data_IF_321043568704
#
_entry.id   IF_321043568704
#
_cell.length_a   1.000
_cell.length_b   1.000
_cell.length_c   1.000
_cell.angle_alpha   90.00
_cell.angle_beta   90.00
_cell.angle_gamma   90.00
#
_symmetry.space_group_name_H-M   'P 1'
#
loop_
_entity.id
_entity.type
_entity.pdbx_description
1 polymer ?
#
# COMPACT_ATOMS: atom_id res chain seq x y z
N UNK A 1 -7.81 28.40 4.92
CA UNK A 1 -7.85 28.22 3.72
C UNK A 1 -9.06 27.99 2.62
N UNK A 2 -9.90 28.49 2.75
CA UNK A 2 -11.41 28.43 2.01
C UNK A 2 -11.55 29.74 1.42
N UNK A 3 -10.19 30.62 0.89
CA UNK A 3 -10.13 31.56 -0.15
C UNK A 3 -10.07 31.53 -1.53
N UNK A 4 -9.35 30.48 -1.97
CA UNK A 4 -8.76 30.06 -3.21
C UNK A 4 -9.92 29.20 -3.93
N UNK A 5 -10.68 28.73 -3.52
CA UNK A 5 -11.57 28.53 -4.16
C UNK A 5 -12.87 28.97 -4.88
N UNK A 6 -12.96 29.76 -4.17
CA UNK A 6 -13.96 30.86 -4.34
C UNK A 6 -13.49 31.85 -5.11
N UNK A 7 -12.09 32.16 -5.19
CA UNK A 7 -11.52 32.66 -6.35
C UNK A 7 -11.30 32.35 -7.85
N UNK A 8 -11.08 31.31 -7.93
CA UNK A 8 -11.05 30.25 -9.10
C UNK A 8 -12.52 30.24 -9.46
N UNK A 9 -13.76 30.08 -8.90
CA UNK A 9 -14.64 30.10 -9.98
C UNK A 9 -15.15 31.09 -9.64
N UNK A 10 -14.30 32.66 -9.79
CA UNK A 10 -14.45 33.66 -10.34
C UNK A 10 -13.88 34.19 -11.48
N UNK A 11 -12.88 33.11 -12.01
CA UNK A 11 -12.48 33.67 -13.21
C UNK A 11 -13.06 33.07 -14.22
N UNK A 12 -13.75 33.97 -15.08
CA UNK A 12 -13.95 33.64 -16.24
C UNK A 12 -12.59 33.88 -17.55
N UNK A 13 -12.23 32.29 -17.11
CA UNK A 13 -10.78 32.19 -18.27
C UNK A 13 -11.77 32.06 -19.71
N UNK A 14 -12.05 33.28 -20.48
CA UNK A 14 -12.14 32.90 -22.10
C UNK A 14 -10.77 32.37 -22.89
N UNK A 15 -10.45 31.46 -23.83
CA UNK A 15 -9.34 31.99 -24.68
C UNK A 15 -8.86 32.87 -24.70
N UNK A 16 -7.42 33.00 -24.76
CA UNK A 16 -6.78 34.46 -25.39
C UNK A 16 -7.15 34.36 -27.03
N UNK A 17 -7.30 35.96 -27.78
CA UNK A 17 -7.33 35.72 -29.09
C UNK A 17 -6.59 35.11 -29.92
N UNK A 18 -4.80 35.28 -29.58
CA UNK A 18 -3.57 34.53 -29.89
C UNK A 18 -3.74 32.75 -30.11
N UNK A 19 -4.18 32.44 -28.82
CA UNK A 19 -4.50 30.70 -28.58
C UNK A 19 -5.69 30.27 -29.86
N UNK A 20 -6.48 31.24 -29.66
CA UNK A 20 -7.57 30.76 -30.85
C UNK A 20 -7.18 30.94 -32.20
N UNK A 21 -6.09 31.78 -32.61
CA UNK A 21 -5.74 32.09 -33.65
C UNK A 21 -4.29 30.72 -34.03
N UNK A 22 -3.79 30.75 -33.19
CA UNK A 22 -2.84 30.02 -33.25
C UNK A 22 -3.44 28.16 -33.31
N UNK A 23 -4.12 28.39 -32.72
CA UNK A 23 -5.24 26.91 -32.73
C UNK A 23 -5.89 26.80 -34.28
N UNK A 24 -6.34 27.93 -34.71
CA UNK A 24 -7.04 27.46 -35.82
C UNK A 24 -6.29 27.37 -37.20
N UNK A 25 -4.81 28.17 -37.03
CA UNK A 25 -3.68 28.01 -38.36
C UNK A 25 -3.24 26.28 -38.05
N UNK A 26 -3.11 26.34 -36.79
CA UNK A 26 -2.58 24.74 -36.52
C UNK A 26 -3.92 23.44 -37.55
N UNK A 27 -4.90 23.74 -37.19
CA UNK A 27 -5.92 23.06 -37.58
C UNK A 27 -6.49 23.00 -39.15
N UNK A 28 -5.85 24.44 -39.37
CA UNK A 28 -6.29 24.92 -40.87
C UNK A 28 -5.02 24.36 -41.53
N UNK A 29 -3.95 24.35 -41.78
CA UNK A 29 -2.58 23.31 -41.80
C UNK A 29 -2.88 22.01 -41.99
N UNK A 30 -3.10 21.43 -41.23
CA UNK A 30 -3.56 20.02 -41.01
C UNK A 30 -4.99 19.29 -42.09
N UNK A 31 -5.86 20.13 -41.98
CA UNK A 31 -6.45 20.09 -43.45
C UNK A 31 -6.12 19.71 -44.49
N UNK A 32 -5.38 20.73 -44.88
CA UNK A 32 -4.57 21.24 -46.04
C UNK A 32 -3.57 19.82 -46.57
N UNK A 33 -3.12 19.46 -45.48
CA UNK A 33 -2.20 18.34 -45.62
C UNK A 33 -3.04 17.31 -46.59
N UNK A 34 -4.45 16.95 -46.15
CA UNK A 34 -5.13 15.75 -46.03
C UNK A 34 -6.34 15.44 -47.70
N UNK A 35 -5.98 16.70 -48.16
CA UNK A 35 -6.22 16.90 -49.33
C UNK A 35 -5.95 16.45 -50.55
N UNK A 36 -5.14 16.02 -50.42
CA UNK A 36 -3.79 15.11 -52.06
C UNK A 36 -4.61 13.34 -52.11
N UNK A 37 -4.69 12.91 -51.09
CA UNK A 37 -4.99 11.19 -51.65
C UNK A 37 -6.02 11.28 -51.24
N UNK A 38 -7.16 11.29 -52.57
CA UNK A 38 -8.26 11.11 -52.83
C UNK A 38 -8.54 11.06 -54.29
N UNK A 39 -7.93 10.10 -55.01
CA UNK A 39 -8.06 9.68 -56.09
C UNK A 39 -8.71 8.52 -56.68
N UNK A 40 -10.09 8.44 -57.01
CA UNK A 40 -10.76 6.89 -57.59
C UNK A 40 -10.70 5.85 -57.05
N UNK A 41 -12.20 5.89 -55.92
CA UNK A 41 -12.38 4.47 -55.95
C UNK A 41 -14.54 5.22 -56.45
N UNK A 42 -14.66 4.51 -57.56
CA UNK A 42 -16.21 4.64 -57.81
C UNK A 42 -16.92 3.89 -56.83
N UNK A 43 -17.91 4.54 -56.06
CA UNK A 43 -18.90 3.86 -55.53
C UNK A 43 -20.04 4.86 -55.78
N UNK A 44 -20.81 4.23 -56.34
CA UNK A 44 -22.29 4.98 -57.14
C UNK A 44 -23.26 5.06 -55.73
N UNK A 45 -22.92 6.16 -55.08
CA UNK A 45 -23.76 6.91 -54.15
C UNK A 45 -25.04 7.70 -54.48
N UNK A 46 -26.16 6.58 -55.44
CA UNK A 46 -27.31 7.39 -55.97
C UNK A 46 -28.08 7.13 -55.03
N UNK A 47 -28.50 6.91 -53.54
CA UNK A 47 -29.57 6.84 -52.99
C UNK A 47 -29.37 7.35 -51.58
N UNK A 48 -27.94 7.53 -50.79
CA UNK A 48 -27.54 8.40 -49.77
C UNK A 48 -28.18 9.71 -49.57
N UNK A 49 -28.44 10.44 -50.64
CA UNK A 49 -28.37 11.92 -50.81
C UNK A 49 -29.96 12.49 -49.66
N UNK A 50 -30.60 11.51 -49.22
CA UNK A 50 -31.65 12.52 -48.46
C UNK A 50 -31.91 12.30 -47.02
N UNK A 51 -30.86 10.90 -46.35
CA UNK A 51 -30.42 10.80 -44.96
C UNK A 51 -29.59 11.80 -44.19
N UNK A 52 -28.92 12.34 -45.03
CA UNK A 52 -27.59 13.30 -44.14
C UNK A 52 -27.79 14.54 -43.55
N UNK A 53 -29.07 14.60 -43.57
CA UNK A 53 -29.61 15.98 -42.92
C UNK A 53 -29.62 16.03 -41.50
N UNK A 54 -30.67 15.04 -41.07
CA UNK A 54 -30.87 14.82 -39.52
C UNK A 54 -30.00 14.12 -38.89
N UNK A 55 -29.21 13.41 -39.72
CA UNK A 55 -28.28 12.76 -38.55
C UNK A 55 -26.88 13.52 -38.48
N UNK A 56 -26.79 15.27 -38.75
CA UNK A 56 -25.59 15.93 -39.01
C UNK A 56 -25.51 15.55 -37.15
N UNK A 57 -25.95 15.93 -36.47
CA UNK A 57 -25.57 15.87 -35.04
C UNK A 57 -25.20 15.17 -34.74
N UNK A 58 -25.80 14.15 -35.25
CA UNK A 58 -25.47 12.58 -34.27
C UNK A 58 -24.22 12.19 -35.27
N UNK A 59 -23.82 12.27 -36.02
CA UNK A 59 -22.41 12.06 -36.78
C UNK A 59 -21.13 13.14 -36.57
N UNK A 60 -21.77 14.36 -35.95
CA UNK A 60 -20.75 15.24 -35.34
C UNK A 60 -20.32 14.66 -33.90
N UNK A 61 -21.51 14.32 -33.01
CA UNK A 61 -21.25 13.91 -31.87
C UNK A 61 -20.53 12.52 -31.82
N UNK A 62 -20.76 11.70 -32.93
CA UNK A 62 -20.12 10.26 -33.09
C UNK A 62 -18.80 10.23 -33.44
N UNK A 63 -18.47 11.46 -34.24
CA UNK A 63 -17.18 12.09 -34.66
C UNK A 63 -16.44 12.48 -33.27
N UNK A 64 -16.90 13.62 -32.59
CA UNK A 64 -16.25 14.04 -31.34
C UNK A 64 -16.08 12.88 -30.44
N UNK A 65 -17.03 11.82 -30.55
CA UNK A 65 -16.69 10.89 -29.78
C UNK A 65 -15.99 9.83 -30.13
N UNK A 66 -15.62 9.36 -31.74
CA UNK A 66 -14.40 8.93 -32.54
C UNK A 66 -13.67 9.75 -31.92
N UNK A 67 -13.19 10.74 -31.30
CA UNK A 67 -12.02 11.59 -32.15
C UNK A 67 -11.61 12.15 -30.25
N UNK A 68 -12.55 11.96 -29.13
CA UNK A 68 -12.44 11.74 -28.06
C UNK A 68 -11.69 9.78 -27.58
N UNK A 69 -12.40 9.25 -28.36
CA UNK A 69 -12.49 7.96 -27.82
C UNK A 69 -11.05 7.24 -28.74
N UNK A 70 -11.26 7.51 -29.59
CA UNK A 70 -10.08 7.34 -31.07
C UNK A 70 -8.60 7.70 -30.71
N UNK A 71 -8.58 8.91 -30.31
CA UNK A 71 -7.61 9.91 -29.98
C UNK A 71 -6.90 9.16 -28.53
N UNK A 72 -8.49 8.73 -27.19
CA UNK A 72 -7.86 8.10 -26.24
C UNK A 72 -6.80 6.91 -26.81
N UNK A 73 -6.98 6.01 -27.54
CA UNK A 73 -6.29 4.47 -27.72
C UNK A 73 -4.78 5.04 -27.62
N UNK A 74 -4.48 6.42 -27.98
CA UNK A 74 -3.03 6.15 -27.44
C UNK A 74 -2.65 6.95 -26.22
N UNK A 75 -3.12 7.65 -25.94
CA UNK A 75 -2.60 8.68 -24.76
C UNK A 75 -3.12 7.56 -23.31
N UNK A 76 -4.42 6.52 -23.60
CA UNK A 76 -4.43 5.63 -22.40
C UNK A 76 -3.21 4.58 -22.73
N UNK A 77 -3.00 3.97 -23.61
CA UNK A 77 -1.27 3.21 -23.82
C UNK A 77 -0.53 3.68 -22.95
N UNK A 78 -0.25 5.08 -23.49
CA UNK A 78 0.96 5.68 -22.87
C UNK A 78 0.88 6.05 -21.49
N UNK A 79 -0.18 6.55 -20.65
CA UNK A 79 -0.86 6.57 -19.65
C UNK A 79 -0.66 5.42 -18.66
N UNK A 80 -0.84 4.13 -19.27
CA UNK A 80 -0.73 2.92 -18.62
C UNK A 80 1.26 2.44 -18.42
N UNK A 81 1.85 3.10 -19.05
CA UNK A 81 2.98 3.37 -19.09
C UNK A 81 3.61 4.07 -18.08
N UNK A 82 2.69 5.00 -17.62
CA UNK A 82 3.04 6.72 -17.03
C UNK A 82 3.99 5.88 -15.35
N UNK A 83 4.95 6.54 -14.88
CA UNK A 83 5.38 6.07 -13.53
C UNK A 83 5.20 7.34 -12.90
N UNK A 84 5.16 6.92 -11.26
CA UNK A 84 4.93 8.49 -10.42
C UNK A 84 6.49 9.57 -10.68
N UNK A 85 5.76 10.20 -10.96
CA UNK A 85 6.45 11.76 -11.17
C UNK A 85 5.91 12.28 -12.84
N UNK A 86 5.40 11.25 -13.84
CA UNK A 86 4.70 11.38 -15.01
C UNK A 86 3.99 12.59 -15.17
N UNK A 87 3.67 13.19 -16.08
CA UNK A 87 1.95 13.93 -16.25
C UNK A 87 1.21 13.47 -16.43
N UNK A 88 1.48 11.68 -17.39
CA UNK A 88 0.16 11.37 -17.76
C UNK A 88 0.02 9.78 -16.06
N UNK A 89 0.83 9.99 -15.22
CA UNK A 89 0.62 9.09 -14.17
C UNK A 89 -1.18 9.64 -13.55
N UNK A 90 -1.23 11.25 -13.70
CA UNK A 90 -2.93 10.90 -13.31
C UNK A 90 -3.63 10.16 -13.64
N UNK A 91 -3.17 10.46 -15.14
CA UNK A 91 -4.38 9.68 -16.15
C UNK A 91 -4.36 8.27 -15.74
N UNK A 92 -3.54 7.89 -15.37
CA UNK A 92 -3.52 6.13 -14.79
C UNK A 92 -4.28 5.69 -13.50
N UNK A 93 -3.64 6.61 -12.65
CA UNK A 93 -4.44 6.80 -10.92
C UNK A 93 -6.26 6.77 -11.51
N UNK A 94 -6.68 7.69 -12.55
CA UNK A 94 -7.78 7.95 -12.58
C UNK A 94 -8.61 6.63 -13.48
N UNK A 95 -7.97 5.81 -14.21
CA UNK A 95 -8.66 4.87 -15.04
C UNK A 95 -8.49 3.64 -13.58
N UNK A 96 -7.12 3.37 -12.91
CA UNK A 96 -7.53 2.48 -11.63
C UNK A 96 -8.50 2.70 -11.16
N UNK A 97 -8.70 4.23 -10.46
CA UNK A 97 -9.93 4.52 -9.75
C UNK A 97 -11.20 4.01 -10.29
N UNK A 98 -11.41 4.65 -11.23
CA UNK A 98 -12.54 4.08 -12.31
C UNK A 98 -13.18 2.36 -12.42
N UNK A 99 -11.61 1.78 -12.39
CA UNK A 99 -11.58 0.25 -12.32
C UNK A 99 -12.40 -0.16 -10.75
N UNK A 100 -11.55 0.34 -9.86
CA UNK A 100 -11.98 0.39 -8.50
C UNK A 100 -13.45 0.72 -8.16
N UNK A 101 -13.86 1.70 -8.84
CA UNK A 101 -15.62 2.02 -8.34
C UNK A 101 -16.41 0.93 -8.86
N UNK A 102 -15.97 0.38 -10.07
CA UNK A 102 -16.96 -0.39 -10.99
C UNK A 102 -16.91 -2.11 -10.20
N UNK A 103 -16.21 -2.48 -9.45
CA UNK A 103 -16.14 -3.09 -8.67
C UNK A 103 -17.13 -2.85 -7.49
N UNK A 104 -18.29 -4.56 -7.50
CA UNK A 104 -19.63 -4.47 -6.99
C UNK A 104 -18.90 -5.36 -5.29
N UNK A 105 -19.00 -6.13 -5.50
CA UNK A 105 -17.72 -6.76 -3.78
C UNK A 105 -16.42 -6.21 -3.46
N UNK A 106 -16.26 -6.90 -2.31
CA UNK A 106 -14.97 -6.19 -1.76
C UNK A 106 -13.52 -7.20 -1.75
N UNK A 107 -14.50 -8.88 -2.32
CA UNK A 107 -13.44 -9.51 -2.28
C UNK A 107 -12.73 -8.58 -3.83
N UNK A 108 -13.35 -8.55 -4.67
CA UNK A 108 -13.03 -7.80 -6.37
C UNK A 108 -12.45 -6.39 -6.02
N UNK A 109 -12.26 -5.70 -4.92
CA UNK A 109 -11.75 -4.13 -4.28
C UNK A 109 -10.58 -4.99 -4.08
N UNK A 110 -9.90 -5.95 -2.91
CA UNK A 110 -9.28 -6.46 -2.53
C UNK A 110 -8.00 -6.76 -3.76
N UNK A 111 -8.66 -7.49 -4.30
CA UNK A 111 -7.96 -8.51 -5.63
C UNK A 111 -7.36 -6.97 -6.67
N UNK A 112 -8.41 -5.90 -7.13
CA UNK A 112 -7.97 -4.79 -7.75
C UNK A 112 -6.98 -4.20 -7.09
N UNK A 113 -7.18 -3.84 -5.88
CA UNK A 113 -5.88 -2.58 -5.06
C UNK A 113 -4.92 -3.73 -5.27
N UNK A 114 -4.65 -4.57 -4.43
CA UNK A 114 -3.36 -5.33 -5.02
C UNK A 114 -3.16 -5.20 -6.11
N UNK A 115 -3.87 -5.89 -7.25
CA UNK A 115 -3.23 -5.38 -8.75
C UNK A 115 -2.52 -3.90 -9.15
N UNK A 116 -3.12 -3.46 -8.66
CA UNK A 116 -2.28 -1.68 -7.92
C UNK A 116 -1.18 -1.84 -7.43
N UNK A 117 -1.42 -2.55 -6.43
CA UNK A 117 -0.13 -2.38 -6.18
C UNK A 117 1.74 -3.00 -6.73
N UNK A 118 0.95 -4.06 -6.91
CA UNK A 118 1.50 -4.79 -8.03
C UNK A 118 2.30 -4.02 -9.17
N UNK A 119 1.10 -3.12 -10.10
CA UNK A 119 1.68 -2.01 -10.88
C UNK A 119 2.76 -0.86 -10.42
N UNK A 120 2.44 -0.71 -8.90
CA UNK A 120 3.41 0.47 -7.93
C UNK A 120 4.35 -0.23 -8.03
N UNK A 121 5.05 -1.49 -7.58
CA UNK A 121 6.05 -2.32 -7.20
C UNK A 121 7.15 -2.29 -8.60
N UNK A 122 6.25 -2.40 -9.33
CA UNK A 122 6.79 -2.34 -10.89
C UNK A 122 7.08 -0.86 -11.49
N UNK A 123 6.35 -0.05 -11.17
CA UNK A 123 6.70 1.37 -11.54
C UNK A 123 8.15 2.17 -10.28
N UNK A 124 7.99 1.37 -9.29
CA UNK A 124 9.00 1.59 -8.62
C UNK A 124 11.09 1.15 -8.82
N UNK A 125 10.52 -0.34 -9.65
CA UNK A 125 11.73 -0.48 -10.17
C UNK A 125 12.00 0.22 -11.49
N UNK A 126 10.92 0.32 -12.36
CA UNK A 126 11.21 1.33 -13.59
C UNK A 126 11.94 2.48 -13.31
N UNK A 127 11.44 3.60 -12.21
CA UNK A 127 12.45 4.36 -11.63
C UNK A 127 13.71 3.80 -11.36
N UNK A 128 14.33 3.14 -10.96
CA UNK A 128 15.68 3.19 -10.19
C UNK A 128 16.10 2.52 -11.63
N UNK A 129 15.84 1.41 -12.41
CA UNK A 129 16.48 1.67 -13.97
C UNK A 129 16.39 2.97 -14.42
N UNK A 130 15.95 3.82 -14.77
CA UNK A 130 16.12 5.23 -15.25
C UNK A 130 16.65 5.45 -14.60
N UNK A 131 16.88 6.01 -13.12
CA UNK A 131 18.42 6.46 -12.42
C UNK A 131 19.44 6.18 -12.44
N UNK A 132 19.99 4.77 -12.57
CA UNK A 132 20.96 4.11 -13.06
C UNK A 132 21.82 4.96 -14.13
N UNK A 133 20.85 4.86 -15.06
CA UNK A 133 20.89 5.40 -16.12
C UNK A 133 21.28 6.96 -16.19
N UNK A 134 21.09 7.37 -15.46
CA UNK A 134 20.95 8.94 -15.16
C UNK A 134 21.70 9.41 -14.64
N UNK A 135 22.36 8.41 -13.48
CA UNK A 135 23.86 8.79 -12.37
C UNK A 135 24.51 8.34 -13.54
N UNK A 136 24.95 7.57 -14.33
CA UNK A 136 25.69 7.19 -15.50
C UNK A 136 26.25 8.55 -16.39
N UNK A 137 25.19 9.19 -16.33
CA UNK A 137 25.01 10.49 -17.39
C UNK A 137 25.48 11.85 -16.48
N UNK A 138 25.47 11.84 -14.88
CA UNK A 138 26.07 12.61 -14.15
C UNK A 138 24.69 13.14 -13.78
N UNK A 139 23.34 12.84 -13.66
CA UNK A 139 21.90 13.10 -13.49
C UNK A 139 21.63 12.50 -12.20
N UNK A 140 21.71 13.06 -11.42
CA UNK A 140 21.75 12.46 -9.64
C UNK A 140 19.84 13.05 -9.92
N UNK A 141 19.15 12.61 -9.78
CA UNK A 141 17.34 12.82 -8.72
C UNK A 141 17.07 12.16 -8.05
N UNK A 142 17.15 11.73 -6.78
CA UNK A 142 16.45 11.13 -5.78
C UNK A 142 14.77 11.17 -5.43
N UNK A 143 14.04 12.33 -6.15
CA UNK A 143 12.71 12.60 -5.65
C UNK A 143 11.81 11.50 -6.60
N UNK A 144 12.10 11.15 -7.65
CA UNK A 144 11.54 10.34 -8.45
C UNK A 144 11.44 9.05 -7.59
N UNK A 145 12.46 8.13 -6.56
CA UNK A 145 12.38 7.34 -6.10
C UNK A 145 11.33 7.80 -4.40
N UNK A 146 11.26 8.78 -4.36
CA UNK A 146 10.99 8.75 -2.62
C UNK A 146 8.99 8.93 -3.13
N UNK A 147 8.77 9.92 -4.82
CA UNK A 147 7.44 9.43 -4.92
C UNK A 147 6.89 8.34 -5.31
N UNK A 148 7.90 7.48 -5.78
CA UNK A 148 7.55 6.11 -6.01
C UNK A 148 7.19 5.27 -4.87
N UNK A 149 8.24 5.24 -3.78
CA UNK A 149 8.01 4.72 -2.42
C UNK A 149 7.06 5.34 -1.88
N UNK A 150 6.80 6.65 -1.44
CA UNK A 150 5.29 6.50 -1.14
C UNK A 150 3.91 6.38 -1.84
N UNK A 151 4.06 6.53 -3.04
CA UNK A 151 2.84 5.63 -3.89
C UNK A 151 2.86 4.59 -3.67
N UNK A 152 3.79 3.45 -3.09
CA UNK A 152 3.93 2.49 -2.80
C UNK A 152 3.76 1.85 -1.85
N UNK A 153 3.67 3.13 -0.76
CA UNK A 153 3.46 2.77 0.61
C UNK A 153 1.66 3.14 1.15
N UNK A 154 1.50 4.02 0.30
CA UNK A 154 -0.20 4.75 -0.16
C UNK A 154 -0.97 3.24 -0.58
N UNK A 155 -0.34 2.36 -1.71
CA UNK A 155 -1.16 1.40 -1.93
C UNK A 155 -1.24 0.39 -1.04
N UNK A 156 -0.12 -0.11 -0.07
CA UNK A 156 -0.56 -1.11 0.82
C UNK A 156 -1.34 -0.49 1.98
N UNK A 157 -1.48 0.56 2.40
CA UNK A 157 -2.69 1.08 3.53
C UNK A 157 -4.26 1.04 2.26
N UNK A 158 -4.07 0.79 1.25
CA UNK A 158 -5.19 1.09 0.41
C UNK A 158 -5.71 -0.50 0.39
N UNK A 159 -4.91 -1.27 0.18
CA UNK A 159 -5.00 -2.97 0.22
C UNK A 159 -5.56 -3.21 1.57
N UNK A 160 -5.25 -2.98 2.42
CA UNK A 160 -4.99 -3.17 3.65
C UNK A 160 -6.53 -3.66 4.16
N UNK A 161 -6.81 -1.59 3.49
CA UNK A 161 -8.21 -0.83 4.42
C UNK A 161 -9.39 -1.94 3.39
N UNK A 162 -8.78 -2.03 2.11
CA UNK A 162 -9.83 -3.20 1.75
C UNK A 162 -9.65 -4.32 1.51
N UNK A 163 -8.67 -4.94 2.33
CA UNK A 163 -8.78 -6.37 3.07
C UNK A 163 -9.49 -6.39 4.22
N UNK A 164 -9.48 -5.07 4.90
CA UNK A 164 -10.01 -5.63 6.31
C UNK A 164 -11.96 -4.91 6.23
N UNK A 165 -12.35 -4.41 4.99
CA UNK A 165 -13.33 -4.36 4.28
C UNK A 165 -14.38 -5.34 3.93
N UNK A 166 -13.40 -6.59 3.17
CA UNK A 166 -13.69 -7.83 2.94
C UNK A 166 -13.97 -8.48 4.14
N UNK A 167 -12.98 -8.64 5.05
CA UNK A 167 -13.57 -9.43 6.23
C UNK A 167 -14.64 -9.30 7.16
N UNK A 168 -15.09 -7.63 7.19
CA UNK A 168 -16.40 -7.43 7.68
C UNK A 168 -17.79 -7.82 7.17
N UNK A 169 -17.23 -7.81 5.90
CA UNK A 169 -18.64 -8.26 4.57
C UNK A 169 -18.74 -9.67 4.37
N UNK A 170 -18.35 -10.57 5.30
CA UNK A 170 -18.22 -11.83 5.22
C UNK A 170 -19.36 -12.66 5.43
N UNK A 171 -20.39 -12.35 5.76
CA UNK A 171 -22.00 -12.75 5.52
C UNK A 171 -22.34 -13.43 4.46
N UNK A 172 -21.98 -12.93 3.46
CA UNK A 172 -22.35 -13.27 2.11
C UNK A 172 -21.95 -14.32 1.34
N UNK A 173 -20.11 -14.09 1.23
CA UNK A 173 -19.82 -15.16 -0.07
C UNK A 173 -18.15 -15.55 0.53
N UNK A 174 -18.33 -16.35 1.82
CA UNK A 174 -16.87 -16.81 2.28
C UNK A 174 -16.30 -17.75 1.36
N UNK A 175 -16.53 -18.34 0.53
CA UNK A 175 -15.58 -18.64 -0.69
C UNK A 175 -14.90 -18.03 -1.63
N UNK A 176 -15.75 -16.48 -1.58
CA UNK A 176 -14.68 -15.48 -2.53
C UNK A 176 -13.77 -14.83 -1.56
N UNK A 177 -14.04 -14.82 -0.26
CA UNK A 177 -13.21 -13.98 0.45
C UNK A 177 -11.85 -14.88 0.99
N UNK A 178 -12.34 -16.24 0.50
CA UNK A 178 -10.58 -16.82 0.94
C UNK A 178 -10.33 -17.11 -0.10
N UNK A 179 -10.71 -17.42 -1.50
CA UNK A 179 -10.33 -17.15 -3.18
C UNK A 179 -9.11 -16.29 -2.97
N UNK A 180 -10.05 -14.56 -2.60
CA UNK A 180 -9.22 -13.63 -3.11
C UNK A 180 -8.13 -13.67 -2.10
N UNK A 181 -8.24 -14.21 -0.69
CA UNK A 181 -7.20 -14.20 0.58
C UNK A 181 -6.03 -14.99 0.23
N UNK A 182 -6.47 -15.73 -0.45
CA UNK A 182 -5.01 -17.03 -1.35
C UNK A 182 -4.60 -16.21 -2.56
N UNK A 183 -5.37 -15.45 -3.00
CA UNK A 183 -4.74 -14.55 -3.95
C UNK A 183 -4.10 -13.41 -3.80
N UNK A 184 -4.24 -12.75 -2.40
CA UNK A 184 -3.70 -11.86 -2.11
C UNK A 184 -2.10 -12.27 -1.40
N UNK A 185 -2.44 -13.50 -0.44
CA UNK A 185 -1.36 -14.34 0.27
C UNK A 185 0.17 -14.52 -0.87
N UNK A 186 -0.39 -14.44 -1.89
CA UNK A 186 0.47 -15.26 -3.42
C UNK A 186 1.16 -13.80 -3.77
N UNK A 187 0.23 -12.90 -3.45
CA UNK A 187 0.96 -11.81 -4.14
C UNK A 187 1.94 -10.76 -3.34
N UNK A 188 1.30 -10.81 -1.90
CA UNK A 188 2.11 -10.32 -0.86
C UNK A 188 3.39 -11.03 -0.58
N UNK A 189 3.77 -12.10 -1.01
CA UNK A 189 4.80 -13.04 -1.81
C UNK A 189 5.62 -12.25 -2.26
N UNK A 190 5.19 -12.17 -4.08
CA UNK A 190 6.02 -11.35 -5.05
C UNK A 190 6.41 -10.05 -4.08
N UNK A 191 5.15 -9.41 -3.58
CA UNK A 191 5.48 -7.82 -3.78
C UNK A 191 6.75 -7.46 -2.74
N UNK A 192 7.36 -8.44 -1.62
CA UNK A 192 7.95 -8.71 -0.68
C UNK A 192 9.49 -8.78 -1.40
N UNK A 193 9.64 -9.93 -2.34
CA UNK A 193 10.79 -10.60 -3.22
C UNK A 193 10.94 -8.84 -3.93
N UNK A 194 10.08 -9.17 -4.26
CA UNK A 194 10.00 -7.48 -5.36
C UNK A 194 10.87 -6.07 -4.96
N UNK A 195 10.56 -6.03 -4.04
CA UNK A 195 10.02 -4.66 -3.11
C UNK A 195 12.01 -5.05 -1.98
N UNK A 196 12.30 -6.20 -1.65
CA UNK A 196 13.51 -6.97 -1.07
C UNK A 196 14.87 -6.15 -2.47
N UNK A 197 14.37 -6.52 -3.56
CA UNK A 197 15.35 -6.51 -4.34
C UNK A 197 14.99 -5.11 -4.78
N UNK A 198 14.39 -4.23 -4.61
CA UNK A 198 14.53 -2.79 -5.12
C UNK A 198 14.96 -2.54 -4.35
N UNK A 199 15.35 -2.61 -2.69
CA UNK A 199 15.81 -1.93 -1.45
C UNK A 199 17.55 -2.05 -1.69
N UNK A 200 17.89 -3.10 -2.22
CA UNK A 200 19.29 -3.88 -2.28
C UNK A 200 19.75 -2.77 -3.55
N UNK A 201 19.33 -2.37 -4.45
CA UNK A 201 19.37 -1.35 -5.16
C UNK A 201 19.25 0.13 -5.07
N UNK A 202 18.95 0.44 -4.09
CA UNK A 202 18.26 2.08 -3.83
C UNK A 202 19.68 2.40 -2.60
N UNK A 203 20.79 3.15 -3.06
CA UNK A 203 21.64 3.73 -2.25
C UNK A 203 21.48 4.91 -1.25
N UNK A 204 19.92 5.75 -1.58
CA UNK A 204 19.47 6.30 -0.77
C UNK A 204 19.17 5.87 0.44
N UNK A 205 19.55 6.28 1.44
CA UNK A 205 19.45 5.67 3.28
C UNK A 205 18.06 6.15 3.69
N UNK A 206 17.68 6.92 3.10
CA UNK A 206 15.99 7.28 3.61
C UNK A 206 14.92 7.02 3.01
N UNK A 207 15.40 6.82 1.45
CA UNK A 207 14.28 5.84 1.13
C UNK A 207 14.59 4.14 1.36
N UNK A 208 15.10 3.92 1.83
CA UNK A 208 15.95 2.47 2.14
C UNK A 208 14.94 2.33 3.54
N UNK A 209 15.18 3.35 4.53
CA UNK A 209 14.63 3.22 5.55
C UNK A 209 12.78 3.41 5.22
N UNK A 210 12.35 4.18 4.49
CA UNK A 210 10.82 3.72 4.32
C UNK A 210 10.46 2.74 3.29
N UNK A 211 11.26 2.15 2.64
CA UNK A 211 11.22 0.24 2.27
C UNK A 211 11.27 -0.50 3.10
N UNK A 212 11.66 -0.22 4.20
CA UNK A 212 11.71 -1.46 5.65
C UNK A 212 10.38 -1.16 6.03
N UNK A 213 10.15 0.20 6.07
CA UNK A 213 8.72 0.13 6.89
C UNK A 213 7.40 -0.40 5.97
N UNK A 214 7.22 -0.07 4.03
CA UNK A 214 7.08 -0.72 4.02
C UNK A 214 6.89 -2.14 3.80
N UNK A 215 8.10 -2.90 3.41
CA UNK A 215 8.14 -4.02 4.21
C UNK A 215 7.53 -4.82 5.47
N UNK A 216 7.67 -4.14 6.22
CA UNK A 216 7.38 -4.53 7.71
C UNK A 216 5.61 -4.38 7.38
N UNK A 217 4.99 -3.53 6.69
CA UNK A 217 3.50 -3.18 6.91
C UNK A 217 2.98 -4.75 5.78
N UNK A 218 3.64 -4.61 5.02
CA UNK A 218 3.45 -5.90 3.85
C UNK A 218 3.59 -7.52 4.30
N UNK A 219 4.56 -7.36 5.62
CA UNK A 219 3.99 -8.83 6.46
C UNK A 219 3.13 -8.56 7.43
N UNK A 220 2.61 -7.61 8.22
CA UNK A 220 1.66 -7.33 9.33
C UNK A 220 0.22 -8.05 8.39
N UNK A 221 0.22 -7.29 7.20
CA UNK A 221 -1.16 -7.46 6.22
C UNK A 221 -1.01 -9.27 5.71
N UNK A 222 0.06 -9.38 5.67
CA UNK A 222 0.67 -11.06 5.33
C UNK A 222 -0.26 -12.26 6.34
N UNK A 223 0.42 -11.40 7.83
CA UNK A 223 0.11 -12.28 9.09
C UNK A 223 -1.37 -12.22 8.98
N UNK A 224 -2.53 -11.21 8.69
CA UNK A 224 -3.61 -11.55 8.65
C UNK A 224 -4.71 -11.81 7.54
N UNK A 225 -3.90 -12.22 6.38
CA UNK A 225 -4.45 -12.48 5.56
C UNK A 225 -4.33 -14.16 5.97
N UNK A 226 -3.19 -14.58 6.79
CA UNK A 226 -3.10 -15.76 6.95
C UNK A 226 -3.70 -16.74 7.90
N UNK A 227 -3.89 -15.62 9.14
CA UNK A 227 -4.81 -15.15 9.77
C UNK A 227 -6.42 -15.83 10.02
N UNK A 228 -6.69 -15.12 8.64
CA UNK A 228 -7.86 -15.11 7.89
C UNK A 228 -8.58 -16.69 7.47
N UNK A 229 -7.20 -17.01 6.91
CA UNK A 229 -7.23 -18.24 6.20
C UNK A 229 -6.92 -19.53 7.16
N UNK A 230 -6.67 -19.22 8.28
CA UNK A 230 -6.58 -20.43 9.14
C UNK A 230 -8.16 -20.05 9.82
N UNK A 231 -8.88 -19.40 10.33
CA UNK A 231 -9.89 -19.06 11.31
C UNK A 231 -11.47 -19.78 10.06
N UNK A 232 -11.11 -19.31 8.69
CA UNK A 232 -11.87 -20.04 7.75
C UNK A 232 -11.61 -21.66 7.26
N UNK A 233 -10.57 -22.17 7.47
CA UNK A 233 -9.88 -23.66 8.03
C UNK A 233 -10.88 -24.39 9.06
N UNK A 234 -10.12 -23.92 10.16
CA UNK A 234 -10.92 -24.07 11.26
C UNK A 234 -12.66 -24.35 11.18
N UNK A 235 -12.86 -22.93 10.78
CA UNK A 235 -14.18 -23.30 11.14
C UNK A 235 -15.07 -24.18 9.23
N UNK A 236 -14.59 -24.90 8.53
CA UNK A 236 -14.73 -25.91 8.00
C UNK A 236 -15.32 -24.93 6.84
N UNK A 237 -15.09 -23.29 6.50
CA UNK A 237 -16.19 -22.73 5.57
C UNK A 237 -15.26 -23.09 4.07
N UNK A 238 -13.48 -23.92 4.57
CA UNK A 238 -12.77 -23.89 3.67
C UNK A 238 -12.10 -25.01 3.43
N UNK A 239 -12.01 -26.17 2.52
CA UNK A 239 -11.28 -27.35 1.85
C UNK A 239 -9.92 -26.72 1.71
N UNK A 240 -8.47 -26.67 2.89
CA UNK A 240 -7.54 -26.19 2.37
C UNK A 240 -6.22 -27.41 3.13
N UNK A 241 -6.00 -27.98 2.24
CA UNK A 241 -4.29 -28.79 2.64
C UNK A 241 -4.27 -28.67 3.87
N UNK A 242 -4.18 -29.10 5.46
CA UNK A 242 -3.52 -28.93 6.35
C UNK A 242 -1.38 -28.40 6.29
N UNK A 243 -1.35 -29.47 5.53
CA UNK A 243 0.33 -29.20 4.93
C UNK A 243 0.21 -27.70 4.00
N UNK A 244 -0.58 -27.44 3.17
CA UNK A 244 -0.27 -25.92 2.66
C UNK A 244 -0.82 -24.68 3.68
N UNK A 245 -1.17 -25.43 4.61
CA UNK A 245 -1.44 -24.14 5.45
C UNK A 245 -0.24 -24.32 6.42
N UNK A 246 0.16 -24.83 6.70
CA UNK A 246 1.36 -25.49 7.31
C UNK A 246 2.85 -24.88 6.93
N UNK A 247 2.95 -24.98 5.72
CA UNK A 247 4.17 -24.56 4.63
C UNK A 247 3.98 -22.80 4.49
N UNK A 248 2.39 -22.47 4.84
CA UNK A 248 2.54 -20.61 4.30
C UNK A 248 2.52 -19.66 5.95
N UNK A 249 2.43 -20.85 7.21
CA UNK A 249 2.48 -20.01 7.86
C UNK A 249 3.86 -20.16 8.20
N UNK A 250 4.44 -21.63 7.81
CA UNK A 250 6.13 -21.48 8.22
C UNK A 250 7.12 -20.77 7.23
N UNK A 251 6.50 -20.41 6.24
CA UNK A 251 7.51 -20.13 5.22
C UNK A 251 7.31 -17.90 6.04
N UNK A 252 6.40 -17.70 6.29
CA UNK A 252 6.28 -16.61 7.19
C UNK A 252 6.73 -16.25 8.11
N UNK A 253 6.79 -17.31 9.39
CA UNK A 253 7.32 -17.47 10.51
C UNK A 253 8.58 -17.67 10.36
N UNK A 254 9.68 -18.29 9.18
CA UNK A 254 10.70 -17.86 8.38
C UNK A 254 10.89 -16.54 8.16
N UNK A 255 10.10 -15.52 7.28
CA UNK A 255 10.58 -14.45 6.58
C UNK A 255 11.10 -13.37 7.92
N UNK A 256 9.88 -13.81 9.01
CA UNK A 256 10.31 -13.06 10.71
C UNK A 256 11.69 -13.30 11.05
N UNK A 257 12.22 -14.18 11.32
CA UNK A 257 13.34 -14.86 11.12
C UNK A 257 14.52 -14.21 10.41
N UNK A 258 14.37 -14.15 9.26
CA UNK A 258 15.10 -13.98 8.15
C UNK A 258 15.12 -11.94 8.58
N UNK A 259 14.27 -11.28 8.99
CA UNK A 259 14.36 -10.21 9.41
C UNK A 259 15.42 -10.20 10.66
N UNK A 260 15.23 -10.99 11.62
CA UNK A 260 15.14 -10.89 13.13
C UNK A 260 17.15 -11.07 12.53
N UNK A 261 17.61 -12.06 11.45
CA UNK A 261 18.88 -12.10 11.57
C UNK A 261 19.37 -11.03 10.94
N UNK A 262 19.00 -10.12 9.86
CA UNK A 262 19.27 -8.98 9.39
C UNK A 262 19.99 -7.66 10.28
N UNK A 263 18.38 -8.08 10.90
CA UNK A 263 18.26 -6.60 12.15
C UNK A 263 19.50 -6.92 13.24
N UNK A 264 20.09 -8.09 14.19
CA UNK A 264 21.23 -8.45 14.66
C UNK A 264 22.52 -8.46 13.87
N UNK A 265 22.59 -8.77 12.85
CA UNK A 265 23.55 -8.24 12.48
C UNK A 265 23.84 -6.46 12.07
N UNK A 266 23.25 -6.11 11.83
CA UNK A 266 22.73 -4.47 11.73
C UNK A 266 23.02 -3.66 13.39
N UNK A 267 22.42 -4.40 14.10
CA UNK A 267 22.90 -4.03 15.46
C UNK A 267 24.03 -4.36 16.15
N UNK A 268 24.75 -5.00 15.83
CA UNK A 268 26.11 -5.81 15.82
C UNK A 268 26.98 -4.32 17.17
N UNK A 269 27.25 -3.53 16.38
CA UNK A 269 27.70 -2.79 17.51
C UNK A 269 27.02 -1.60 18.11
N UNK A 270 25.92 -1.29 18.11
CA UNK A 270 25.00 -0.52 18.58
C UNK A 270 24.45 -1.13 19.84
N UNK A 271 24.46 -2.65 19.94
CA UNK A 271 23.51 -3.21 20.92
C UNK A 271 24.64 -3.48 22.02
N UNK A 272 25.74 -3.19 21.46
CA UNK A 272 26.85 -3.18 22.80
C UNK A 272 26.70 -2.05 23.82
N UNK A 273 26.28 -1.29 22.90
CA UNK A 273 26.10 0.58 23.51
C UNK A 273 24.68 0.19 24.49
N UNK A 274 23.66 -0.08 23.50
CA UNK A 274 22.14 0.41 24.24
C UNK A 274 21.59 -1.17 24.55
N UNK A 275 21.31 -1.32 25.99
CA UNK A 275 21.01 -2.66 26.55
C UNK A 275 19.48 -2.76 25.83
N UNK A 276 19.04 -1.95 25.61
CA UNK A 276 17.20 -1.89 25.20
C UNK A 276 17.20 -2.38 23.93
N UNK A 277 18.23 -2.03 22.94
CA UNK A 277 18.27 -2.71 21.54
C UNK A 277 18.56 -4.04 22.33
N UNK A 278 19.31 -4.30 23.04
CA UNK A 278 19.70 -5.91 22.88
C UNK A 278 18.33 -6.65 23.68
N UNK A 279 17.91 -5.79 24.61
CA UNK A 279 16.24 -6.39 25.10
C UNK A 279 15.75 -7.15 24.47
N UNK A 280 15.27 -5.95 23.80
CA UNK A 280 14.19 -6.23 22.54
C UNK A 280 14.56 -7.40 21.21
N UNK A 281 15.64 -7.12 21.07
CA UNK A 281 16.61 -8.52 19.98
C UNK A 281 16.25 -9.42 20.80
N UNK A 282 16.22 -9.89 22.40
CA UNK A 282 16.09 -11.24 22.78
C UNK A 282 14.88 -11.71 22.93
N UNK A 283 14.26 -10.16 23.11
CA UNK A 283 12.82 -10.47 23.08
C UNK A 283 12.31 -11.29 21.86
N UNK A 284 12.30 -10.71 20.42
CA UNK A 284 11.84 -11.14 19.01
C UNK A 284 12.73 -13.01 19.22
N UNK A 285 13.67 -13.03 19.85
CA UNK A 285 14.29 -14.41 19.38
C UNK A 285 13.49 -15.29 20.46
N UNK A 286 13.00 -14.55 21.68
CA UNK A 286 12.05 -16.02 22.30
C UNK A 286 10.79 -15.50 21.73
N UNK A 287 10.56 -14.82 21.12
CA UNK A 287 8.98 -14.83 20.63
C UNK A 287 8.87 -15.57 18.86
N UNK A 288 9.90 -15.75 18.37
CA UNK A 288 9.90 -16.71 17.20
C UNK A 288 10.42 -18.06 17.44
N UNK A 289 11.30 -18.00 18.52
CA UNK A 289 10.71 -19.50 19.07
C UNK A 289 9.79 -19.87 19.33
N UNK A 290 8.99 -19.56 20.30
CA UNK A 290 7.54 -19.94 20.31
C UNK A 290 6.75 -20.12 19.28
N UNK A 291 6.81 -18.84 18.53
CA UNK A 291 6.13 -19.31 16.75
C UNK A 291 6.46 -20.43 16.21
N UNK A 292 7.67 -20.90 16.27
CA UNK A 292 8.12 -22.15 15.79
C UNK A 292 7.88 -23.70 16.64
N UNK A 293 7.84 -23.34 18.11
CA UNK A 293 7.19 -24.35 19.02
C UNK A 293 4.98 -24.43 18.43
N UNK A 294 4.49 -23.40 18.39
CA UNK A 294 3.37 -23.77 18.21
C UNK A 294 3.29 -23.94 16.45
N UNK A 295 3.96 -23.72 15.70
CA UNK A 295 4.02 -24.41 14.61
C UNK A 295 4.04 -25.98 14.87
N UNK A 296 5.11 -26.28 15.23
CA UNK A 296 5.37 -27.92 15.62
C UNK A 296 3.94 -28.66 15.64
N UNK A 297 2.94 -27.44 16.74
CA UNK A 297 2.22 -28.38 17.22
C UNK A 297 0.90 -27.87 16.81
N UNK A 298 0.69 -27.60 15.50
CA UNK A 298 -0.50 -27.24 14.39
C UNK A 298 -1.47 -26.12 14.79
N UNK A 299 -0.35 -25.12 15.66
CA UNK A 299 -1.29 -24.51 16.61
C UNK A 299 -1.05 -23.08 15.54
N UNK A 300 -1.45 -23.05 14.49
CA UNK A 300 -1.35 -22.12 13.77
C UNK A 300 -1.64 -20.39 13.70
N UNK A 301 -1.90 -20.41 14.49
CA UNK A 301 -2.98 -19.36 14.73
C UNK A 301 -1.83 -18.32 15.85
N UNK A 302 -1.48 -19.33 16.59
CA UNK A 302 -0.71 -18.80 17.64
C UNK A 302 0.56 -18.58 17.38
N UNK A 303 0.96 -18.99 16.70
CA UNK A 303 2.55 -19.36 15.48
C UNK A 303 2.27 -17.81 14.98
N UNK A 304 1.16 -16.96 14.44
CA UNK A 304 0.94 -15.62 13.57
C UNK A 304 1.16 -14.60 14.30
N UNK A 305 0.42 -15.06 15.71
CA UNK A 305 0.63 -14.09 16.45
C UNK A 305 2.09 -13.91 17.11
N UNK A 306 2.39 -14.80 17.56
CA UNK A 306 3.93 -14.53 18.02
C UNK A 306 4.53 -13.90 16.81
N UNK A 307 4.52 -14.17 15.47
CA UNK A 307 5.45 -14.08 14.50
C UNK A 307 4.89 -12.49 14.18
N UNK A 308 4.11 -12.05 14.33
CA UNK A 308 2.97 -10.31 14.32
C UNK A 308 3.81 -9.70 15.66
N UNK A 309 3.97 -9.95 16.99
CA UNK A 309 4.35 -9.14 18.00
C UNK A 309 6.17 -8.97 17.59
N UNK A 310 6.59 -10.35 17.05
CA UNK A 310 7.74 -10.43 16.93
C UNK A 310 8.24 -8.76 15.86
N UNK A 311 7.31 -9.22 14.50
CA UNK A 311 7.35 -8.21 13.58
C UNK A 311 7.35 -6.43 14.17
N UNK A 312 6.09 -6.53 14.99
CA UNK A 312 5.96 -4.93 15.86
C UNK A 312 7.36 -4.98 16.29
N UNK A 313 8.09 -5.66 17.46
CA UNK A 313 9.52 -5.10 17.97
C UNK A 313 10.52 -4.89 17.04
N UNK A 314 10.53 -5.71 16.00
CA UNK A 314 11.48 -5.28 15.01
C UNK A 314 11.44 -4.29 14.02
N UNK A 315 10.17 -3.44 14.30
CA UNK A 315 9.72 -2.11 13.40
C UNK A 315 10.30 -1.09 14.46
N UNK A 316 10.01 -1.29 15.82
CA UNK A 316 10.98 -0.04 16.89
C UNK A 316 12.27 -0.51 16.58
N UNK A 317 12.77 -1.86 16.45
CA UNK A 317 14.47 -1.35 16.52
C UNK A 317 14.72 -1.11 14.96
N UNK A 318 13.87 -0.97 13.94
CA UNK A 318 14.72 -0.27 13.13
C UNK A 318 14.38 1.26 12.99
N UNK A 319 13.29 1.65 13.68
CA UNK A 319 13.35 3.08 13.69
C UNK A 319 14.42 3.70 14.95
N UNK A 320 14.54 2.84 16.17
CA UNK A 320 16.13 2.94 16.69
C UNK A 320 17.07 3.19 16.00
N UNK A 321 17.21 2.26 15.28
CA UNK A 321 18.60 2.55 14.81
C UNK A 321 18.90 3.05 13.67
N UNK A 322 17.67 3.32 12.84
CA UNK A 322 18.23 5.23 12.44
C UNK A 322 18.33 6.37 12.55
N UNK A 323 17.60 5.96 14.09
CA UNK A 323 17.92 7.53 14.70
C UNK A 323 19.05 7.65 15.19
N UNK A 324 20.02 6.43 15.41
CA UNK A 324 21.35 6.42 16.01
C UNK A 324 22.11 6.79 15.11
N UNK A 325 21.95 6.33 13.97
CA UNK A 325 23.04 6.53 12.83
C UNK A 325 22.99 8.16 12.05
N UNK A 326 21.83 8.62 12.26
CA UNK A 326 21.55 9.98 12.07
C UNK A 326 22.62 11.05 12.43
N UNK A 327 22.44 10.70 13.90
CA UNK A 327 22.84 11.20 15.23
C UNK A 327 24.54 11.02 15.11
N UNK A 328 25.27 10.16 14.57
CA UNK A 328 26.42 10.13 14.45
C UNK A 328 26.98 10.76 13.13
N UNK A 329 26.38 11.00 11.89
CA UNK A 329 26.46 11.63 10.24
C UNK A 329 26.43 13.14 10.89
N UNK A 330 26.30 13.68 12.11
CA UNK A 330 26.20 15.06 12.45
C UNK A 330 27.85 15.16 12.61
N UNK A 331 28.76 16.09 12.13
CA UNK A 331 29.98 15.98 12.26
C UNK A 331 30.05 16.87 13.87
N UNK A 332 30.75 17.18 14.52
CA UNK A 332 30.90 17.87 15.74
C UNK A 332 31.63 19.29 15.41
N UNK A 333 30.48 20.20 14.89
CA UNK A 333 30.67 21.89 14.70
C UNK A 333 31.48 21.90 15.57
N UNK A 334 32.57 22.43 15.37
CA UNK A 334 33.68 22.82 16.66
C UNK A 334 33.48 24.10 17.01
N UNK A 335 32.42 24.29 18.02
CA UNK A 335 32.18 25.50 18.85
C UNK A 335 32.86 25.36 20.04
N UNK A 336 34.16 26.55 20.13
CA UNK A 336 34.64 26.87 21.01
C UNK A 336 33.49 27.37 22.18
N UNK A 337 33.80 26.66 23.24
CA UNK A 337 32.84 26.95 24.92
C UNK A 337 33.05 28.54 25.10
N UNK A 338 32.20 29.12 25.51
CA UNK A 338 32.40 30.18 26.73
C UNK A 338 30.88 29.95 27.20
N UNK A 339 30.96 29.69 28.66
CA UNK A 339 29.96 30.35 29.69
C UNK A 339 29.28 29.46 30.08
N UNK A 340 29.29 28.98 31.50
CA UNK A 340 29.03 28.60 32.52
C UNK A 340 27.56 29.36 32.79
N UNK A 341 26.50 28.46 33.17
CA UNK A 341 25.76 28.02 34.34
C UNK A 341 24.76 27.20 34.37
N UNK A 342 25.35 26.68 35.61
CA UNK A 342 24.10 25.09 36.47
C UNK A 342 23.05 25.66 36.70
N UNK A 343 21.79 24.95 36.39
CA UNK A 343 20.59 24.69 36.70
C UNK A 343 20.22 23.32 36.60
N UNK A 344 20.44 22.97 38.11
CA UNK A 344 19.97 21.78 38.41
C UNK A 344 18.56 22.14 38.72
N UNK A 345 17.61 21.05 37.78
CA UNK A 345 16.52 20.95 38.16
C UNK A 345 16.32 19.21 38.62
N UNK A 346 16.48 19.23 39.90
CA UNK A 346 15.21 18.05 40.61
C UNK A 346 14.30 17.68 39.59
N UNK A 347 13.80 16.75 38.86
CA UNK A 347 12.79 16.19 38.58
C UNK A 347 12.03 15.06 39.81
N UNK A 348 10.91 15.71 40.27
CA UNK A 348 10.05 14.78 41.18
C UNK A 348 9.44 13.77 41.06
N UNK A 349 9.69 12.20 40.99
CA UNK A 349 9.24 11.18 40.36
C UNK A 349 7.56 11.63 40.90
N UNK A 350 6.75 11.21 39.77
CA UNK A 350 5.10 11.04 39.95
C UNK A 350 5.22 9.56 40.02
N UNK A 351 5.06 8.83 40.81
CA UNK A 351 4.20 7.41 40.25
C UNK A 351 3.39 7.35 40.39
N UNK A 352 2.66 6.17 39.03
CA UNK A 352 1.47 5.87 38.58
C UNK A 352 0.28 5.66 39.86
N UNK A 353 -0.84 6.27 38.68
CA UNK A 353 -1.83 6.32 39.97
C UNK A 353 -2.61 4.81 39.69
N UNK A 354 -2.45 4.09 40.73
CA UNK A 354 -3.09 2.67 41.16
C UNK A 354 -4.61 3.23 40.51
N UNK A 355 -5.45 2.08 39.75
CA UNK A 355 -6.73 1.71 39.79
C UNK A 355 -7.28 1.20 40.84
N UNK A 356 -7.77 1.21 42.21
CA UNK A 356 -8.51 0.47 43.12
C UNK A 356 -10.32 0.60 43.07
N UNK A 357 -10.66 -0.55 42.02
CA UNK A 357 -11.99 -0.70 42.13
C UNK A 357 -12.59 -0.65 43.07
N UNK A 358 -13.76 0.16 43.72
CA UNK A 358 -14.56 0.31 44.94
C UNK A 358 -15.97 -0.66 44.56
N UNK A 359 -15.97 -1.51 45.57
CA UNK A 359 -16.87 -1.99 46.31
C UNK A 359 -17.95 -1.58 46.51
N UNK A 360 -19.38 -1.84 46.16
CA UNK A 360 -20.60 -1.74 47.18
C UNK A 360 -20.70 -2.87 47.18
N UNK A 361 -21.83 -2.99 48.61
CA UNK A 361 -22.70 -3.86 48.95
C UNK A 361 -23.62 -3.38 49.70
N UNK A 362 -24.89 -4.10 49.54
CA UNK A 362 -25.65 -4.27 49.93
C UNK A 362 -26.83 -5.12 49.33
N UNK A 363 -26.91 -6.33 50.47
CA UNK A 363 -27.54 -7.15 51.55
C UNK A 363 -28.94 -6.50 51.11
N UNK A 364 -29.66 -7.78 51.25
CA UNK A 364 -31.20 -8.12 52.12
C UNK A 364 -31.72 -9.75 50.82
N UNK A 365 -31.20 -10.61 51.14
CA UNK A 365 -32.07 -11.48 52.12
C UNK A 365 -33.43 -12.22 51.41
N UNK A 366 -33.88 -13.28 50.45
CA UNK A 366 -35.03 -14.04 51.34
C UNK A 366 -34.38 -15.61 50.62
N UNK A 367 -34.96 -16.20 51.62
CA UNK A 367 -34.38 -18.04 51.75
C UNK A 367 -35.44 -18.92 50.78
N UNK A 368 -34.87 -20.04 50.88
CA UNK A 368 -35.03 -21.11 49.31
C UNK A 368 -36.20 -21.69 49.18
N UNK A 369 -36.66 -21.75 48.26
CA UNK A 369 -37.45 -23.29 47.90
C UNK A 369 -36.68 -24.22 47.49
N UNK A 370 -36.80 -25.45 48.45
CA UNK A 370 -36.41 -26.69 47.79
C UNK A 370 -37.46 -27.67 47.19
N UNK A 371 -36.75 -27.89 45.59
CA UNK A 371 -38.07 -28.96 45.12
C UNK A 371 -36.87 -30.33 44.63
N UNK A 372 -36.50 -31.56 45.36
CA UNK A 372 -36.19 -32.66 44.86
C UNK A 372 -37.23 -33.22 44.48
N UNK A 373 -36.47 -34.10 43.17
CA UNK A 373 -37.24 -35.63 42.93
C UNK A 373 -38.78 -36.03 41.93
N UNK A 374 -38.39 -36.13 40.75
CA UNK A 374 -38.30 -37.77 40.73
C UNK A 374 -38.34 -37.69 38.92
N UNK A 375 -37.49 -38.87 38.30
CA UNK A 375 -37.26 -40.39 38.09
C UNK A 375 -38.28 -40.96 36.82
N UNK A 376 -37.82 -41.29 35.65
CA UNK A 376 -37.83 -42.45 34.59
C UNK A 376 -38.93 -41.81 33.71
N UNK A 377 -38.10 -42.17 32.85
CA UNK A 377 -38.28 -43.34 31.88
C UNK A 377 -37.21 -43.64 30.94
#
# INVERSE_FOLDING_TARGET
MNNLLEQLKKINVEPSLEWKEQTRSFLLAEVGRHRVAQRQTGFSAGHFRMMTFAWRPVAALSLVALFFLGSTSFVALAARKAVPGDNLFVVKRAWEKINEYMAVDAARKTELASAVLETRVDDLQKILEQETVLVSAGEKNNESIFVAVDEVKKQIEDVNDKFVAMQEKDKESGKRIVEAALALNERIRGYKQEITLVKEKVENTEANKELDLVLNKVEDINSDVLALLVDKHSSGEVKLEESDLAMRVGDHVKQVEDKLVEVSEAVGSAAEQDSTIKQKVDEVKVAIKKANEALNNNEYRLALTFSKDSNAILELIYGSIYEVKNDSEKEPTTGEVKGVETATTTIEIMAPNVFVPKATTTETEEEPEVYEVNILR
#
